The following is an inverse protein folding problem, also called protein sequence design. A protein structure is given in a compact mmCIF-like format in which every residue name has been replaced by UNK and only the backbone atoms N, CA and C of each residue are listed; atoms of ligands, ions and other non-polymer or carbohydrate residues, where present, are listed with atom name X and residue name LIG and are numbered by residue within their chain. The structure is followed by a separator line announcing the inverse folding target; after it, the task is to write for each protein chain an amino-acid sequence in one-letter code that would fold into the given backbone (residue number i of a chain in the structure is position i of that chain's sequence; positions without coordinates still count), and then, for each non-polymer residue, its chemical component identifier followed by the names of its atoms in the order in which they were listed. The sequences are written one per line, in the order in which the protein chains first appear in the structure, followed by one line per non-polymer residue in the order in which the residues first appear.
data_IF_266755290073
#
_entry.id   IF_266755290073
#
_cell.length_a   1.000
_cell.length_b   1.000
_cell.length_c   1.000
_cell.angle_alpha   90.00
_cell.angle_beta   90.00
_cell.angle_gamma   90.00
#
_symmetry.space_group_name_H-M   'P 1'
#
loop_
_entity.id
_entity.type
_entity.pdbx_description
1 polymer ?
2 water ?
#
# COMPACT_ATOMS: atom_id res chain seq x y z
N UNK A 9 -12.32 7.55 -18.66
CA UNK A 9 -12.25 6.60 -17.55
C UNK A 9 -11.52 7.18 -16.35
N UNK A 10 -11.38 6.39 -15.33
CA UNK A 10 -10.91 6.82 -14.01
C UNK A 10 -9.40 6.89 -13.97
N UNK A 11 -8.80 7.96 -13.46
CA UNK A 11 -7.33 8.01 -13.30
C UNK A 11 -6.83 6.90 -12.39
N UNK A 12 -5.65 6.37 -12.72
CA UNK A 12 -5.12 5.24 -11.96
C UNK A 12 -4.92 5.60 -10.49
N UNK A 13 -4.51 6.84 -10.19
CA UNK A 13 -4.26 7.20 -8.80
C UNK A 13 -5.54 7.07 -7.97
N UNK A 14 -6.68 7.40 -8.57
CA UNK A 14 -7.94 7.31 -7.84
C UNK A 14 -8.29 5.85 -7.58
N UNK A 15 -8.11 4.98 -8.59
CA UNK A 15 -8.35 3.56 -8.37
C UNK A 15 -7.44 3.01 -7.28
N UNK A 16 -6.16 3.42 -7.29
CA UNK A 16 -5.24 2.93 -6.27
C UNK A 16 -5.63 3.42 -4.88
N UNK A 17 -6.01 4.71 -4.75
CA UNK A 17 -6.43 5.20 -3.44
C UNK A 17 -7.74 4.56 -2.99
N UNK A 18 -8.66 4.30 -3.91
CA UNK A 18 -9.85 3.54 -3.55
C UNK A 18 -9.48 2.16 -3.00
N UNK A 19 -8.52 1.51 -3.63
CA UNK A 19 -8.12 0.19 -3.17
C UNK A 19 -7.39 0.26 -1.84
N UNK A 20 -6.63 1.32 -1.60
CA UNK A 20 -6.04 1.54 -0.29
C UNK A 20 -7.13 1.67 0.77
N UNK A 21 -8.18 2.43 0.46
CA UNK A 21 -9.27 2.56 1.42
C UNK A 21 -9.92 1.22 1.73
N UNK A 22 -10.16 0.41 0.69
CA UNK A 22 -10.73 -0.91 0.94
C UNK A 22 -9.78 -1.78 1.76
N UNK A 23 -8.47 -1.64 1.51
CA UNK A 23 -7.44 -2.33 2.29
C UNK A 23 -7.54 -1.98 3.77
N UNK A 24 -7.63 -0.69 4.08
CA UNK A 24 -7.72 -0.28 5.48
C UNK A 24 -8.97 -0.85 6.14
N UNK A 25 -10.12 -0.71 5.47
CA UNK A 25 -11.37 -1.24 6.01
C UNK A 25 -11.32 -2.75 6.17
N UNK A 26 -10.93 -3.46 5.12
CA UNK A 26 -10.93 -4.92 5.17
C UNK A 26 -10.02 -5.44 6.27
N UNK A 27 -8.89 -4.80 6.50
CA UNK A 27 -7.96 -5.28 7.51
C UNK A 27 -8.50 -5.02 8.90
N UNK A 28 -9.13 -3.88 9.09
CA UNK A 28 -9.65 -3.55 10.41
C UNK A 28 -10.90 -4.35 10.73
N UNK A 29 -11.71 -4.64 9.73
CA UNK A 29 -13.01 -5.28 9.94
C UNK A 29 -13.00 -6.77 9.68
N UNK A 30 -11.93 -7.31 9.10
CA UNK A 30 -11.91 -8.72 8.75
C UNK A 30 -12.85 -9.07 7.61
N UNK A 31 -13.02 -8.18 6.64
CA UNK A 31 -13.97 -8.34 5.56
C UNK A 31 -13.25 -8.54 4.24
N UNK A 32 -14.03 -8.76 3.17
CA UNK A 32 -13.51 -8.99 1.82
C UNK A 32 -14.36 -8.19 0.85
N UNK A 33 -14.28 -6.87 0.95
CA UNK A 33 -14.93 -6.00 -0.01
C UNK A 33 -13.97 -5.74 -1.17
N UNK A 34 -14.52 -5.81 -2.38
CA UNK A 34 -13.73 -5.62 -3.60
C UNK A 34 -14.22 -4.39 -4.34
N UNK A 35 -13.30 -3.70 -5.00
CA UNK A 35 -13.67 -2.51 -5.76
C UNK A 35 -14.51 -2.91 -6.96
N UNK A 36 -15.69 -2.32 -7.09
CA UNK A 36 -16.52 -2.53 -8.25
C UNK A 36 -16.39 -1.39 -9.25
N UNK A 37 -16.58 -0.14 -8.80
CA UNK A 37 -16.38 1.00 -9.67
C UNK A 37 -16.18 2.25 -8.82
N UNK A 38 -15.61 3.27 -9.43
CA UNK A 38 -15.56 4.61 -8.84
C UNK A 38 -16.77 5.39 -9.36
N UNK A 39 -17.56 5.97 -8.46
CA UNK A 39 -18.69 6.80 -8.85
C UNK A 39 -18.29 8.25 -9.07
N UNK A 40 -17.50 8.79 -8.17
CA UNK A 40 -17.10 10.20 -8.29
C UNK A 40 -15.96 10.44 -7.33
N UNK A 41 -15.20 11.49 -7.59
CA UNK A 41 -14.21 11.91 -6.62
C UNK A 41 -14.08 13.42 -6.67
N UNK A 42 -13.65 13.99 -5.56
CA UNK A 42 -13.44 15.43 -5.43
C UNK A 42 -11.99 15.62 -5.05
N UNK A 43 -11.28 16.48 -5.78
CA UNK A 43 -9.86 16.66 -5.49
C UNK A 43 -9.57 18.13 -5.25
N UNK A 44 -8.83 18.40 -4.17
CA UNK A 44 -8.41 19.74 -3.82
C UNK A 44 -6.97 19.88 -4.28
N UNK A 45 -6.68 20.92 -5.05
CA UNK A 45 -5.35 21.12 -5.61
C UNK A 45 -4.88 22.48 -5.13
N UNK A 46 -3.88 22.50 -4.26
CA UNK A 46 -3.28 23.75 -3.83
C UNK A 46 -2.08 24.01 -4.73
N UNK A 47 -2.50 23.91 -5.99
CA UNK A 47 -1.81 23.50 -7.20
C UNK A 47 -1.55 21.99 -7.16
N UNK A 48 -0.66 21.47 -6.32
CA UNK A 48 -0.56 20.00 -6.23
C UNK A 48 -1.85 19.39 -5.69
N UNK A 49 -2.33 18.28 -6.29
CA UNK A 49 -3.46 17.56 -5.68
C UNK A 49 -3.10 17.04 -4.29
N UNK A 50 -3.77 17.57 -3.26
CA UNK A 50 -3.41 17.25 -1.88
C UNK A 50 -4.49 16.45 -1.16
N UNK A 51 -5.72 16.42 -1.67
CA UNK A 51 -6.72 15.59 -1.03
C UNK A 51 -7.66 15.01 -2.07
N UNK A 52 -8.03 13.75 -1.87
CA UNK A 52 -8.99 13.04 -2.67
C UNK A 52 -10.11 12.58 -1.75
N UNK A 53 -11.34 12.89 -2.11
CA UNK A 53 -12.53 12.35 -1.44
C UNK A 53 -13.23 11.53 -2.49
N UNK A 54 -13.16 10.21 -2.36
CA UNK A 54 -13.56 9.27 -3.40
C UNK A 54 -14.81 8.54 -2.92
N UNK A 55 -15.82 8.51 -3.77
CA UNK A 55 -17.02 7.71 -3.54
C UNK A 55 -16.96 6.52 -4.49
N UNK A 56 -16.94 5.32 -3.92
CA UNK A 56 -16.78 4.13 -4.73
C UNK A 56 -17.86 3.12 -4.36
N UNK A 57 -18.06 2.15 -5.26
CA UNK A 57 -18.96 1.03 -5.01
C UNK A 57 -18.08 -0.18 -4.78
N UNK A 58 -18.27 -0.84 -3.64
CA UNK A 58 -17.59 -2.10 -3.34
C UNK A 58 -18.56 -3.25 -3.49
N UNK A 59 -18.07 -4.38 -3.99
CA UNK A 59 -18.86 -5.61 -4.05
C UNK A 59 -18.55 -6.47 -2.83
N UNK A 60 -19.61 -7.02 -2.23
CA UNK A 60 -19.51 -7.94 -1.09
C UNK A 60 -20.10 -9.28 -1.53
N UNK A 61 -19.27 -10.21 -2.01
CA UNK A 61 -19.81 -11.47 -2.52
C UNK A 61 -20.48 -12.32 -1.48
N UNK A 62 -20.20 -12.10 -0.19
CA UNK A 62 -20.83 -12.91 0.85
C UNK A 62 -22.33 -12.66 0.92
N UNK A 63 -22.79 -11.45 0.57
CA UNK A 63 -24.22 -11.15 0.53
C UNK A 63 -24.71 -10.75 -0.85
N UNK A 64 -23.83 -10.76 -1.87
CA UNK A 64 -24.19 -10.29 -3.21
C UNK A 64 -24.75 -8.88 -3.17
N UNK A 65 -24.14 -8.02 -2.37
CA UNK A 65 -24.59 -6.65 -2.26
C UNK A 65 -23.48 -5.73 -2.72
N UNK A 66 -23.90 -4.56 -3.20
CA UNK A 66 -22.99 -3.51 -3.63
C UNK A 66 -23.15 -2.37 -2.65
N UNK A 67 -22.03 -1.94 -2.07
CA UNK A 67 -22.01 -1.03 -0.94
C UNK A 67 -21.31 0.25 -1.37
N UNK A 68 -22.00 1.40 -1.24
CA UNK A 68 -21.31 2.64 -1.54
C UNK A 68 -20.41 3.00 -0.36
N UNK A 69 -19.21 3.45 -0.70
CA UNK A 69 -18.08 3.47 0.20
C UNK A 69 -17.35 4.79 -0.01
N UNK A 70 -16.90 5.43 1.07
CA UNK A 70 -16.15 6.68 1.01
C UNK A 70 -14.71 6.45 1.45
N UNK A 71 -13.76 6.99 0.67
CA UNK A 71 -12.34 6.96 1.03
C UNK A 71 -11.80 8.38 0.93
N UNK A 72 -11.08 8.84 1.96
CA UNK A 72 -10.42 10.15 1.93
C UNK A 72 -8.91 9.95 2.11
N UNK A 73 -8.13 10.54 1.21
CA UNK A 73 -6.66 10.42 1.24
C UNK A 73 -6.08 11.81 1.07
N UNK A 74 -5.12 12.16 1.93
CA UNK A 74 -4.29 13.35 1.74
C UNK A 74 -2.96 12.94 1.16
N UNK A 75 -2.55 13.61 0.09
CA UNK A 75 -1.38 13.23 -0.69
C UNK A 75 -0.33 14.32 -0.59
N UNK A 76 0.92 13.92 -0.32
CA UNK A 76 1.98 14.90 -0.10
C UNK A 76 3.10 14.83 -1.13
N UNK A 77 3.08 13.87 -2.04
CA UNK A 77 4.08 13.83 -3.10
C UNK A 77 3.48 13.22 -4.34
N UNK A 78 4.02 13.63 -5.50
CA UNK A 78 3.70 13.03 -6.78
C UNK A 78 4.79 12.10 -7.31
N UNK A 79 5.94 12.05 -6.65
CA UNK A 79 7.08 11.32 -7.19
C UNK A 79 7.54 10.14 -6.37
N UNK A 80 6.84 9.89 -5.27
CA UNK A 80 7.10 8.77 -4.40
C UNK A 80 5.88 8.59 -3.53
N UNK A 81 5.78 7.43 -2.88
CA UNK A 81 4.66 7.20 -1.96
C UNK A 81 4.77 8.16 -0.78
N UNK A 82 3.73 8.96 -0.53
CA UNK A 82 3.69 9.83 0.65
C UNK A 82 2.24 10.30 0.81
N UNK A 83 1.45 9.54 1.56
CA UNK A 83 0.03 9.91 1.71
C UNK A 83 -0.55 9.27 2.96
N UNK A 84 -1.71 9.77 3.37
CA UNK A 84 -2.43 9.26 4.53
C UNK A 84 -3.89 8.98 4.15
N UNK A 85 -4.37 7.78 4.48
CA UNK A 85 -5.78 7.44 4.34
C UNK A 85 -6.48 7.65 5.68
N UNK A 86 -7.40 8.61 5.73
CA UNK A 86 -8.07 9.03 6.96
C UNK A 86 -9.44 8.41 7.16
N UNK A 87 -10.16 8.17 6.08
CA UNK A 87 -11.54 7.69 6.12
C UNK A 87 -11.63 6.55 5.12
N UNK A 88 -12.34 5.48 5.48
CA UNK A 88 -12.55 4.39 4.53
C UNK A 88 -13.69 3.55 5.12
N UNK A 89 -14.91 3.83 4.68
CA UNK A 89 -16.06 3.22 5.35
C UNK A 89 -17.27 3.30 4.43
N UNK A 90 -18.29 2.46 4.66
CA UNK A 90 -19.57 2.62 3.95
C UNK A 90 -20.16 4.00 4.18
N UNK A 91 -20.72 4.56 3.12
CA UNK A 91 -21.23 5.91 3.11
C UNK A 91 -22.72 5.89 3.40
N UNK A 92 -23.17 6.79 4.26
CA UNK A 92 -24.57 6.84 4.64
C UNK A 92 -24.89 7.85 5.72
N UNK A 99 -10.98 13.07 11.90
CA UNK A 99 -9.66 12.77 12.46
C UNK A 99 -8.61 13.82 12.11
N UNK A 100 -7.67 14.05 13.01
CA UNK A 100 -6.64 15.07 12.83
C UNK A 100 -5.53 14.56 11.91
N UNK A 101 -4.67 15.48 11.49
CA UNK A 101 -3.62 15.13 10.55
C UNK A 101 -2.67 14.09 11.16
N UNK A 102 -2.15 13.23 10.29
CA UNK A 102 -1.28 12.14 10.72
C UNK A 102 -0.32 11.83 9.59
N UNK A 103 0.98 11.98 9.83
CA UNK A 103 1.95 11.67 8.80
C UNK A 103 3.23 11.14 9.44
N UNK A 104 4.15 10.72 8.58
CA UNK A 104 5.39 10.05 8.98
C UNK A 104 6.55 10.93 8.55
N UNK A 105 7.37 11.33 9.50
CA UNK A 105 8.46 12.24 9.21
C UNK A 105 9.83 11.61 9.37
N UNK A 106 9.91 10.30 9.62
CA UNK A 106 11.20 9.72 9.93
C UNK A 106 11.80 9.04 8.70
N UNK A 107 13.13 9.11 8.60
CA UNK A 107 13.84 8.64 7.42
C UNK A 107 13.52 7.17 7.14
N UNK A 108 13.52 6.80 5.82
CA UNK A 108 13.43 5.43 5.38
C UNK A 108 14.82 4.83 5.22
N UNK A 109 14.96 3.53 5.43
CA UNK A 109 16.21 2.86 5.05
C UNK A 109 16.40 2.91 3.54
N UNK A 110 17.65 3.03 3.10
CA UNK A 110 17.92 3.20 1.69
C UNK A 110 18.31 1.90 0.99
N UNK A 111 18.46 0.80 1.72
CA UNK A 111 18.86 -0.46 1.12
C UNK A 111 18.08 -1.62 1.74
N UNK A 112 17.99 -2.70 0.97
CA UNK A 112 17.53 -3.97 1.48
C UNK A 112 18.26 -4.32 2.79
N UNK A 113 17.59 -4.96 3.75
CA UNK A 113 18.28 -5.33 4.99
C UNK A 113 19.43 -6.29 4.73
N UNK A 114 20.56 -6.01 5.37
CA UNK A 114 21.75 -6.84 5.31
C UNK A 114 21.64 -7.99 6.30
N UNK A 115 22.52 -8.98 6.14
CA UNK A 115 22.51 -10.15 7.02
C UNK A 115 22.64 -9.72 8.48
N UNK A 116 23.34 -8.63 8.76
CA UNK A 116 23.53 -8.22 10.16
C UNK A 116 22.25 -7.69 10.77
N UNK A 117 21.34 -7.15 9.95
CA UNK A 117 20.05 -6.73 10.47
C UNK A 117 19.23 -7.93 10.95
N UNK A 118 19.26 -9.04 10.20
CA UNK A 118 18.60 -10.25 10.66
C UNK A 118 19.24 -10.78 11.95
N UNK A 119 20.57 -10.73 12.05
CA UNK A 119 21.25 -11.24 13.23
C UNK A 119 21.06 -10.35 14.46
N UNK A 120 20.69 -9.09 14.26
CA UNK A 120 20.46 -8.15 15.37
C UNK A 120 19.19 -8.56 16.11
N UNK A 121 19.32 -9.04 17.34
CA UNK A 121 18.15 -9.58 18.01
C UNK A 121 17.20 -8.50 18.55
N UNK A 122 17.53 -7.22 18.40
CA UNK A 122 16.61 -6.16 18.74
C UNK A 122 15.70 -5.79 17.58
N UNK A 123 15.91 -6.38 16.42
CA UNK A 123 15.13 -6.10 15.22
C UNK A 123 14.40 -7.36 14.76
N UNK A 124 13.16 -7.19 14.30
CA UNK A 124 12.29 -8.32 13.99
C UNK A 124 11.94 -8.30 12.51
N UNK A 125 12.59 -9.16 11.73
CA UNK A 125 12.45 -9.19 10.28
C UNK A 125 11.86 -10.52 9.84
N UNK A 126 10.94 -10.47 8.89
CA UNK A 126 10.19 -11.63 8.44
C UNK A 126 10.43 -11.81 6.95
N UNK A 127 11.19 -12.86 6.59
CA UNK A 127 11.41 -13.22 5.20
C UNK A 127 10.20 -13.99 4.70
N UNK A 128 9.42 -13.36 3.83
CA UNK A 128 8.16 -13.93 3.39
C UNK A 128 8.35 -15.00 2.34
N UNK A 129 7.47 -16.00 2.35
CA UNK A 129 7.41 -17.02 1.32
C UNK A 129 6.41 -16.60 0.25
N UNK A 130 6.56 -17.16 -0.94
CA UNK A 130 5.65 -16.85 -2.05
C UNK A 130 4.20 -17.00 -1.63
N UNK A 131 3.88 -18.07 -0.90
CA UNK A 131 2.51 -18.26 -0.43
C UNK A 131 2.08 -17.11 0.48
N UNK A 132 3.01 -16.55 1.26
CA UNK A 132 2.65 -15.45 2.16
C UNK A 132 2.14 -14.23 1.39
N UNK A 133 2.89 -13.80 0.37
CA UNK A 133 2.41 -12.62 -0.34
C UNK A 133 1.26 -12.94 -1.28
N UNK A 134 1.20 -14.16 -1.82
CA UNK A 134 0.06 -14.50 -2.65
C UNK A 134 -1.24 -14.50 -1.86
N UNK A 135 -1.20 -14.83 -0.58
CA UNK A 135 -2.41 -14.83 0.22
C UNK A 135 -2.74 -13.48 0.85
N UNK A 136 -1.84 -12.48 0.76
CA UNK A 136 -2.09 -11.17 1.36
C UNK A 136 -1.77 -10.10 0.33
N UNK A 137 -2.78 -9.70 -0.46
CA UNK A 137 -2.51 -8.91 -1.66
C UNK A 137 -2.22 -7.45 -1.37
N UNK A 138 -2.25 -7.01 -0.11
CA UNK A 138 -1.78 -5.66 0.16
C UNK A 138 -0.30 -5.50 -0.15
N UNK A 139 0.47 -6.59 -0.15
CA UNK A 139 1.86 -6.50 -0.55
C UNK A 139 1.95 -6.12 -2.01
N UNK A 140 1.18 -6.79 -2.87
CA UNK A 140 1.14 -6.41 -4.28
C UNK A 140 0.64 -4.98 -4.45
N UNK A 141 -0.37 -4.59 -3.67
CA UNK A 141 -0.85 -3.22 -3.72
C UNK A 141 0.27 -2.21 -3.47
N UNK A 142 1.07 -2.44 -2.42
CA UNK A 142 2.11 -1.45 -2.11
C UNK A 142 3.16 -1.42 -3.21
N UNK A 143 3.48 -2.58 -3.79
CA UNK A 143 4.36 -2.62 -4.97
C UNK A 143 3.79 -1.81 -6.14
N UNK A 144 2.49 -2.01 -6.41
CA UNK A 144 1.86 -1.33 -7.53
C UNK A 144 1.88 0.19 -7.35
N UNK A 145 1.60 0.65 -6.13
CA UNK A 145 1.64 2.10 -5.89
C UNK A 145 3.07 2.61 -6.03
N UNK A 146 4.05 1.85 -5.56
CA UNK A 146 5.45 2.23 -5.71
C UNK A 146 5.84 2.34 -7.18
N UNK A 147 5.46 1.33 -7.98
CA UNK A 147 5.79 1.34 -9.40
C UNK A 147 5.14 2.54 -10.10
N UNK A 148 3.88 2.82 -9.76
CA UNK A 148 3.15 3.95 -10.34
C UNK A 148 3.85 5.27 -10.07
N UNK A 149 4.32 5.47 -8.85
CA UNK A 149 4.99 6.72 -8.51
C UNK A 149 6.37 6.86 -9.11
N UNK A 150 6.92 5.81 -9.74
CA UNK A 150 8.18 6.01 -10.47
C UNK A 150 7.98 6.93 -11.67
N UNK A 151 6.87 6.78 -12.38
CA UNK A 151 6.54 7.67 -13.50
C UNK A 151 5.04 7.53 -13.74
N UNK A 152 4.28 8.52 -13.28
CA UNK A 152 2.84 8.43 -13.34
C UNK A 152 2.29 8.65 -14.74
N UNK A 153 3.14 9.04 -15.68
CA UNK A 153 2.70 9.33 -17.04
C UNK A 153 2.66 8.09 -17.93
N UNK A 154 3.32 7.00 -17.53
CA UNK A 154 3.30 5.78 -18.30
C UNK A 154 1.89 5.20 -18.40
N UNK A 155 1.74 4.23 -19.31
CA UNK A 155 0.50 3.47 -19.44
C UNK A 155 0.71 2.15 -18.71
N UNK A 156 0.58 2.21 -17.39
CA UNK A 156 1.01 1.11 -16.52
C UNK A 156 0.19 -0.15 -16.79
N UNK A 157 0.90 -1.27 -16.89
CA UNK A 157 0.28 -2.60 -16.94
C UNK A 157 0.80 -3.36 -15.73
N UNK A 158 -0.01 -3.42 -14.67
CA UNK A 158 0.45 -4.01 -13.40
C UNK A 158 0.73 -5.50 -13.54
N UNK A 159 0.22 -6.13 -14.60
CA UNK A 159 0.51 -7.53 -14.80
C UNK A 159 1.93 -7.77 -15.32
N UNK A 160 2.66 -6.70 -15.67
CA UNK A 160 4.08 -6.84 -16.01
C UNK A 160 4.95 -7.04 -14.78
N UNK A 161 4.41 -6.88 -13.58
CA UNK A 161 5.19 -6.93 -12.35
C UNK A 161 5.12 -8.34 -11.76
N UNK A 162 6.27 -8.83 -11.28
CA UNK A 162 6.36 -10.15 -10.67
C UNK A 162 7.18 -10.06 -9.39
N UNK A 163 6.57 -10.41 -8.26
CA UNK A 163 7.27 -10.35 -6.98
C UNK A 163 8.29 -11.48 -6.88
N UNK A 164 9.52 -11.13 -6.48
CA UNK A 164 10.56 -12.14 -6.29
C UNK A 164 10.91 -12.40 -4.84
N UNK A 165 10.81 -11.38 -3.97
CA UNK A 165 11.22 -11.52 -2.59
C UNK A 165 10.58 -10.40 -1.79
N UNK A 166 10.18 -10.71 -0.55
CA UNK A 166 9.54 -9.73 0.32
C UNK A 166 10.08 -9.93 1.72
N UNK A 167 10.49 -8.84 2.37
CA UNK A 167 10.89 -8.87 3.78
C UNK A 167 10.08 -7.80 4.50
N UNK A 168 9.53 -8.14 5.66
CA UNK A 168 8.78 -7.18 6.47
C UNK A 168 9.47 -7.03 7.81
N UNK A 169 9.60 -5.79 8.28
CA UNK A 169 10.18 -5.51 9.59
C UNK A 169 9.13 -4.87 10.48
N UNK A 170 9.02 -5.37 11.70
CA UNK A 170 8.11 -4.84 12.71
C UNK A 170 8.91 -4.27 13.87
N UNK A 171 8.20 -3.53 14.72
CA UNK A 171 8.76 -2.94 15.93
C UNK A 171 8.70 -3.90 17.12
N UNK A 172 7.89 -4.95 17.03
CA UNK A 172 7.67 -5.87 18.12
C UNK A 172 7.77 -7.29 17.59
N UNK A 173 8.18 -8.20 18.47
CA UNK A 173 8.37 -9.60 18.13
C UNK A 173 7.01 -10.30 18.16
N UNK A 174 6.39 -10.46 16.99
CA UNK A 174 5.02 -10.99 16.92
C UNK A 174 4.99 -12.19 15.99
N UNK A 175 3.92 -12.99 16.03
CA UNK A 175 3.81 -14.11 15.07
C UNK A 175 3.69 -13.59 13.65
N UNK A 176 4.21 -14.38 12.71
CA UNK A 176 4.16 -14.02 11.29
C UNK A 176 2.73 -13.70 10.85
N UNK A 177 1.74 -14.47 11.34
CA UNK A 177 0.36 -14.23 10.95
C UNK A 177 -0.08 -12.80 11.32
N UNK A 178 0.37 -12.31 12.46
CA UNK A 178 0.07 -10.94 12.86
C UNK A 178 0.69 -9.93 11.90
N UNK A 179 1.92 -10.20 11.46
CA UNK A 179 2.57 -9.28 10.54
C UNK A 179 1.77 -9.12 9.26
N UNK A 180 1.19 -10.23 8.78
CA UNK A 180 0.50 -10.22 7.49
C UNK A 180 -0.97 -9.78 7.58
N UNK A 181 -1.64 -10.04 8.70
CA UNK A 181 -3.10 -9.90 8.75
C UNK A 181 -3.59 -8.74 9.62
N UNK A 182 -2.77 -8.18 10.49
CA UNK A 182 -3.23 -7.09 11.35
C UNK A 182 -2.71 -5.76 10.83
N UNK A 183 -3.53 -4.72 10.98
CA UNK A 183 -3.17 -3.37 10.51
C UNK A 183 -2.29 -2.70 11.56
N UNK A 184 -1.01 -3.06 11.54
CA UNK A 184 -0.02 -2.56 12.48
C UNK A 184 1.14 -1.91 11.71
N UNK A 185 2.03 -1.25 12.45
CA UNK A 185 3.20 -0.62 11.84
C UNK A 185 4.11 -1.67 11.20
N UNK A 186 4.45 -1.49 9.93
CA UNK A 186 5.36 -2.40 9.24
C UNK A 186 6.27 -1.60 8.31
N UNK A 187 7.44 -2.17 8.05
CA UNK A 187 8.37 -1.68 7.03
C UNK A 187 8.53 -2.81 6.02
N UNK A 188 8.17 -2.55 4.75
CA UNK A 188 8.06 -3.59 3.74
C UNK A 188 9.12 -3.36 2.67
N UNK A 189 9.90 -4.41 2.37
CA UNK A 189 10.88 -4.40 1.30
C UNK A 189 10.40 -5.37 0.22
N UNK A 190 10.24 -4.87 -1.00
CA UNK A 190 9.69 -5.69 -2.09
C UNK A 190 10.67 -5.68 -3.24
N UNK A 191 11.16 -6.87 -3.59
CA UNK A 191 12.01 -7.06 -4.75
C UNK A 191 11.14 -7.62 -5.88
N UNK A 192 11.06 -6.88 -7.00
CA UNK A 192 10.19 -7.34 -8.07
C UNK A 192 10.77 -7.01 -9.43
N UNK A 193 10.39 -7.80 -10.42
CA UNK A 193 10.81 -7.60 -11.81
C UNK A 193 9.65 -7.04 -12.63
N UNK A 194 9.98 -6.15 -13.55
CA UNK A 194 9.04 -5.60 -14.51
C UNK A 194 9.35 -6.21 -15.87
N UNK A 195 8.40 -6.95 -16.44
CA UNK A 195 8.62 -7.60 -17.72
C UNK A 195 8.78 -6.57 -18.84
N UNK A 196 9.81 -6.73 -19.65
CA UNK A 196 10.07 -5.80 -20.76
C UNK A 196 9.96 -6.45 -22.14
N UNK A 198 10.45 -9.15 -23.67
CA UNK A 198 11.04 -9.10 -25.00
C UNK A 198 12.42 -8.45 -24.92
N UNK A 199 12.47 -7.26 -24.33
CA UNK A 199 13.72 -6.61 -23.99
C UNK A 199 14.21 -7.00 -22.60
N UNK A 200 13.77 -8.14 -22.10
CA UNK A 200 14.22 -8.63 -20.81
C UNK A 200 13.30 -8.21 -19.68
N UNK A 201 13.89 -7.83 -18.54
CA UNK A 201 13.13 -7.33 -17.40
C UNK A 201 13.90 -6.17 -16.78
N UNK A 202 13.19 -5.34 -16.02
CA UNK A 202 13.78 -4.30 -15.20
C UNK A 202 13.66 -4.70 -13.73
N UNK A 203 14.74 -4.55 -12.98
CA UNK A 203 14.82 -5.06 -11.62
C UNK A 203 14.59 -3.92 -10.63
N UNK A 204 13.55 -4.05 -9.81
CA UNK A 204 13.11 -3.01 -8.90
C UNK A 204 13.18 -3.48 -7.45
N UNK A 205 13.41 -2.52 -6.55
CA UNK A 205 13.16 -2.68 -5.12
C UNK A 205 12.32 -1.51 -4.66
N UNK A 206 11.24 -1.79 -3.93
CA UNK A 206 10.44 -0.76 -3.26
C UNK A 206 10.58 -0.92 -1.76
N UNK A 207 10.64 0.21 -1.06
CA UNK A 207 10.68 0.23 0.41
C UNK A 207 9.55 1.11 0.87
N UNK A 208 8.65 0.56 1.70
CA UNK A 208 7.45 1.29 2.12
C UNK A 208 7.25 1.12 3.62
N UNK A 209 7.12 2.24 4.34
CA UNK A 209 6.74 2.19 5.74
C UNK A 209 5.25 2.48 5.88
N UNK A 210 4.54 1.57 6.52
CA UNK A 210 3.16 1.78 6.94
C UNK A 210 3.15 2.12 8.43
N UNK A 211 2.62 3.28 8.77
CA UNK A 211 2.41 3.62 10.17
C UNK A 211 0.92 3.81 10.38
N UNK A 212 0.43 3.35 11.52
CA UNK A 212 -1.00 3.31 11.84
C UNK A 212 -1.21 4.11 13.11
N UNK A 213 -2.15 5.04 13.08
CA UNK A 213 -2.40 5.88 14.25
C UNK A 213 -3.14 5.06 15.31
N UNK A 214 -2.65 5.02 16.55
CA UNK A 214 -3.15 4.02 17.52
C UNK A 214 -4.65 4.06 17.78
N UNK A 215 -5.28 5.23 17.81
CA UNK A 215 -6.70 5.31 18.13
C UNK A 215 -7.58 5.38 16.88
N UNK A 216 -7.26 6.28 15.97
CA UNK A 216 -8.03 6.47 14.74
C UNK A 216 -7.79 5.37 13.71
N UNK A 217 -6.64 4.70 13.79
CA UNK A 217 -6.22 3.72 12.81
C UNK A 217 -6.08 4.35 11.42
N UNK A 218 -5.83 5.66 11.37
CA UNK A 218 -5.46 6.28 10.10
C UNK A 218 -4.14 5.68 9.64
N UNK A 219 -3.99 5.51 8.33
CA UNK A 219 -2.87 4.77 7.74
C UNK A 219 -2.04 5.74 6.94
N UNK A 220 -0.76 5.87 7.29
CA UNK A 220 0.20 6.68 6.54
C UNK A 220 1.18 5.75 5.84
N UNK A 221 1.39 5.96 4.54
CA UNK A 221 2.38 5.23 3.76
C UNK A 221 3.46 6.20 3.30
N UNK A 222 4.72 5.83 3.54
CA UNK A 222 5.87 6.59 3.07
C UNK A 222 6.81 5.61 2.38
N UNK A 223 7.18 5.89 1.14
CA UNK A 223 7.93 4.93 0.37
C UNK A 223 8.94 5.59 -0.56
N UNK A 224 9.92 4.77 -0.96
CA UNK A 224 10.93 5.15 -1.93
C UNK A 224 11.24 3.94 -2.80
N UNK A 225 11.64 4.21 -4.05
CA UNK A 225 11.94 3.17 -5.02
C UNK A 225 13.38 3.30 -5.52
N UNK A 226 13.93 2.17 -5.95
CA UNK A 226 15.28 2.14 -6.48
C UNK A 226 15.38 1.03 -7.52
N UNK A 227 16.35 1.15 -8.41
CA UNK A 227 16.64 0.10 -9.39
C UNK A 227 17.79 -0.77 -8.91
N UNK A 228 17.73 -2.04 -9.26
CA UNK A 228 18.80 -3.00 -8.95
C UNK A 228 19.79 -2.99 -10.11
N UNK A 229 21.07 -2.65 -9.87
CA UNK A 229 22.19 -2.56 -10.83
C UNK A 229 22.12 -3.52 -12.01
#
# INVERSE_FOLDING_TARGET
XSVYKGGVDCPLVVKLYATVGLHRYNMLEGTNLYLHKIEKYVVVCTLMPVSYNITLIAEDPATSSFVVFETNVDQRSLGQIDFTCYISRPKGIKSEIYPNQFFDAKDLPDKWPSKEAFADQSRFLYKMQKSDWEEHDWIRLYMEISFFNRDRCLDHNMSDLKILDVVVETEENVPRETVLKSLRNVLVYIRYDQDLGADGVCKHIAIVRRTVEPTTHCVCLLGESQLVPDSELEHHHHHHHH
#
